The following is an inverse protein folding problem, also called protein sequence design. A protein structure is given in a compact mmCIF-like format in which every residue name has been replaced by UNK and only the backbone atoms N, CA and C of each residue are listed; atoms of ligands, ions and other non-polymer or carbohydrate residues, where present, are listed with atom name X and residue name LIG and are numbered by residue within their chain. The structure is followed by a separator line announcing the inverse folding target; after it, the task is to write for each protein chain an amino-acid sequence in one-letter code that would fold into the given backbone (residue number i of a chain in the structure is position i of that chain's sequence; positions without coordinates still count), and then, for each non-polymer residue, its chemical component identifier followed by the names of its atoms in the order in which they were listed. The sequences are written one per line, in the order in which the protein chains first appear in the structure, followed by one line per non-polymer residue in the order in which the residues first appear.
data_IF_032346944882
#
_entry.id   IF_032346944882
#
_cell.length_a   1.000
_cell.length_b   1.000
_cell.length_c   1.000
_cell.angle_alpha   90.00
_cell.angle_beta   90.00
_cell.angle_gamma   90.00
#
_symmetry.space_group_name_H-M   'P 1'
#
loop_
_entity.id
_entity.type
_entity.pdbx_description
1 polymer ?
#
# COMPACT_ATOMS: atom_id res chain seq x y z
N UNK A 1 11.57 -3.89 -3.52
CA UNK A 1 10.45 -3.77 -4.54
C UNK A 1 10.69 -2.26 -4.77
N UNK A 2 9.52 -1.79 -3.45
CA UNK A 2 9.02 -0.46 -3.39
C UNK A 2 9.89 0.64 -3.78
N UNK A 3 11.48 0.51 -3.17
CA UNK A 3 12.30 1.23 -2.94
C UNK A 3 13.10 1.39 -4.45
N UNK A 4 13.32 -0.34 -5.08
CA UNK A 4 13.96 -0.22 -6.39
C UNK A 4 12.94 0.59 -7.44
N UNK A 5 11.76 0.22 -7.31
CA UNK A 5 10.49 1.31 -8.55
C UNK A 5 11.13 2.92 -7.93
N UNK A 6 11.20 3.06 -6.95
CA UNK A 6 11.33 4.81 -6.72
C UNK A 6 12.89 5.19 -7.31
N UNK A 7 13.25 4.41 -7.13
CA UNK A 7 14.89 4.47 -8.23
C UNK A 7 14.71 4.60 -9.40
N UNK A 8 14.68 3.84 -10.11
CA UNK A 8 13.95 3.83 -11.56
C UNK A 8 13.29 4.57 -11.87
N UNK A 9 12.52 5.18 -11.08
CA UNK A 9 11.19 6.46 -11.57
C UNK A 9 11.10 7.70 -10.85
N UNK A 10 12.68 8.10 -10.76
CA UNK A 10 12.97 9.55 -10.94
C UNK A 10 12.35 10.19 -9.69
N UNK A 11 12.89 9.00 -8.25
CA UNK A 11 12.79 9.53 -6.74
C UNK A 11 10.96 9.44 -7.03
N UNK A 12 10.04 8.70 -7.61
CA UNK A 12 8.50 9.13 -7.26
C UNK A 12 8.20 7.83 -6.93
N UNK A 13 6.70 7.78 -5.67
CA UNK A 13 6.28 6.28 -5.49
C UNK A 13 5.28 5.66 -6.73
N UNK A 14 5.08 4.45 -6.80
CA UNK A 14 4.06 3.96 -7.63
C UNK A 14 2.89 4.69 -6.94
N UNK A 15 1.63 4.67 -8.40
CA UNK A 15 0.47 4.91 -8.26
C UNK A 15 -0.60 3.58 -7.50
N UNK A 16 -1.34 4.45 -7.10
CA UNK A 16 -2.23 3.29 -6.12
C UNK A 16 -2.86 2.54 -7.39
N UNK A 17 -3.13 3.48 -8.59
CA UNK A 17 -4.37 2.50 -9.29
C UNK A 17 -4.55 3.42 -10.46
N UNK A 18 -4.84 2.86 -11.29
CA UNK A 18 -5.22 3.71 -12.76
C UNK A 18 -6.06 2.88 -13.44
N UNK A 19 -7.17 3.63 -14.25
CA UNK A 19 -7.66 2.86 -15.49
C UNK A 19 -6.83 2.32 -16.64
N UNK A 20 -6.22 1.19 -16.92
CA UNK A 20 -5.62 0.94 -18.55
C UNK A 20 -7.07 1.21 -19.50
N UNK A 21 -5.76 1.25 -20.68
CA UNK A 21 -6.85 1.56 -21.88
C UNK A 21 -7.66 0.02 -22.54
N UNK A 22 -7.59 -0.96 -21.94
CA UNK A 22 -8.60 -1.91 -21.88
C UNK A 22 -9.58 -2.07 -21.16
N UNK A 23 -9.50 -1.05 -20.21
CA UNK A 23 -11.10 -0.88 -19.33
C UNK A 23 -10.54 -1.35 -17.66
N UNK A 24 -9.52 -2.60 -17.67
CA UNK A 24 -8.85 -2.97 -16.68
C UNK A 24 -8.48 -1.74 -15.57
N UNK A 25 -7.83 -2.25 -14.06
CA UNK A 25 -7.08 -1.49 -13.67
C UNK A 25 -5.88 -2.13 -12.91
N UNK A 26 -5.59 -1.12 -13.08
CA UNK A 26 -3.80 -1.01 -12.76
C UNK A 26 -3.74 -0.60 -11.63
N UNK A 27 -2.51 -1.41 -10.83
CA UNK A 27 -2.38 -1.11 -9.43
C UNK A 27 -1.06 -1.23 -8.75
N UNK A 28 -0.32 -0.52 -7.64
CA UNK A 28 0.77 -0.70 -7.02
C UNK A 28 1.40 -1.47 -7.18
N UNK A 29 0.66 -2.84 -6.81
CA UNK A 29 1.31 -3.98 -6.53
C UNK A 29 1.70 -4.62 -8.39
N UNK A 30 1.01 -4.53 -8.81
CA UNK A 30 1.49 -4.66 -10.36
C UNK A 30 2.69 -3.93 -10.83
N UNK A 31 2.78 -2.51 -10.41
CA UNK A 31 3.82 -2.06 -11.08
C UNK A 31 5.43 -2.20 -10.46
N UNK A 32 5.21 -2.78 -8.88
CA UNK A 32 6.59 -2.87 -8.33
C UNK A 32 6.48 -4.94 -8.49
N UNK A 33 5.88 -5.86 -9.14
CA UNK A 33 5.88 -7.27 -9.61
C UNK A 33 7.43 -7.92 -10.03
N UNK A 34 7.64 -6.46 -11.05
CA UNK A 34 9.13 -6.56 -11.95
C UNK A 34 9.94 -6.96 -10.58
N UNK A 35 9.89 -6.00 -9.98
CA UNK A 35 11.06 -6.30 -9.04
C UNK A 35 10.71 -7.18 -7.95
N UNK A 36 9.63 -7.56 -7.59
CA UNK A 36 9.21 -8.71 -6.47
C UNK A 36 9.14 -10.25 -7.29
N UNK A 37 8.59 -10.75 -8.41
CA UNK A 37 8.82 -12.23 -8.88
C UNK A 37 8.41 -12.96 -8.19
N UNK A 38 7.66 -12.71 -7.24
CA UNK A 38 6.88 -13.58 -6.45
C UNK A 38 5.74 -13.22 -5.79
N UNK A 39 4.30 -13.66 -6.41
CA UNK A 39 3.39 -13.40 -6.18
C UNK A 39 2.73 -13.55 -4.78
N UNK A 40 3.00 -14.43 -3.89
CA UNK A 40 3.20 -15.33 -2.56
C UNK A 40 3.51 -14.12 -1.48
N UNK A 41 4.58 -13.19 -2.32
CA UNK A 41 4.53 -12.24 -1.08
C UNK A 41 3.22 -11.15 -0.50
N UNK A 42 2.41 -10.88 -1.41
CA UNK A 42 1.39 -10.66 -1.87
C UNK A 42 0.25 -11.23 -1.13
N UNK A 43 0.44 -12.16 -0.27
CA UNK A 43 -0.33 -13.47 0.20
C UNK A 43 -0.42 -13.12 2.01
N UNK A 44 -1.25 -12.43 2.74
CA UNK A 44 -1.10 -13.22 3.81
C UNK A 44 -1.95 -14.34 4.27
N UNK A 45 -1.04 -15.24 4.92
CA UNK A 45 -1.31 -16.65 5.07
C UNK A 45 -2.51 -16.79 6.17
N UNK A 46 -2.50 -15.80 6.79
CA UNK A 46 -3.29 -15.79 8.35
C UNK A 46 -4.58 -14.92 7.54
N UNK A 47 -4.77 -14.61 6.31
CA UNK A 47 -6.46 -14.27 6.31
C UNK A 47 -6.99 -15.63 5.22
N UNK A 48 -8.37 -15.71 5.90
CA UNK A 48 -8.69 -16.67 5.62
C UNK A 48 -9.58 -16.98 4.14
N UNK A 49 -10.09 -15.36 3.80
CA UNK A 49 -10.19 -15.42 2.18
C UNK A 49 -9.24 -14.09 1.65
N UNK A 50 -9.28 -14.42 0.40
CA UNK A 50 -8.29 -13.49 -0.65
C UNK A 50 -9.46 -12.87 -1.66
N UNK A 51 -9.24 -11.78 -1.95
CA UNK A 51 -9.44 -11.35 -3.47
C UNK A 51 -8.19 -11.17 -4.18
N UNK A 52 -8.36 -11.15 -5.57
CA UNK A 52 -7.36 -10.66 -6.80
C UNK A 52 -6.93 -9.62 -7.27
N UNK A 53 -6.29 -9.21 -7.76
CA UNK A 53 -6.18 -8.47 -9.31
C UNK A 53 -6.71 -8.95 -10.33
N UNK A 54 -6.88 -8.50 -11.62
CA UNK A 54 -6.59 -8.98 -13.15
C UNK A 54 -5.29 -9.34 -12.98
N UNK A 55 -5.06 -10.17 -13.90
CA UNK A 55 -3.60 -10.04 -15.06
C UNK A 55 -2.57 -9.06 -15.37
N UNK A 56 -1.74 -8.44 -15.87
CA UNK A 56 -1.15 -7.40 -16.66
C UNK A 56 -0.07 -7.76 -17.46
N UNK A 57 -0.27 -8.90 -18.73
CA UNK A 57 0.97 -9.77 -18.95
C UNK A 57 1.89 -8.65 -19.58
N UNK A 58 0.98 -7.57 -20.36
CA UNK A 58 2.40 -6.04 -20.42
C UNK A 58 2.97 -5.20 -19.55
N UNK A 59 2.45 -5.58 -18.02
CA UNK A 59 3.13 -5.39 -17.11
C UNK A 59 4.50 -6.36 -16.44
N UNK A 60 4.19 -7.46 -17.15
CA UNK A 60 4.70 -9.14 -16.29
C UNK A 60 4.32 -9.80 -15.63
N UNK A 61 2.87 -9.27 -14.53
CA UNK A 61 2.35 -9.32 -13.88
C UNK A 61 1.43 -10.09 -14.05
N UNK A 62 1.08 -11.39 -13.08
CA UNK A 62 -0.31 -12.35 -13.02
C UNK A 62 -1.10 -11.65 -11.70
N UNK A 63 -2.01 -12.41 -11.68
CA UNK A 63 -3.25 -12.59 -10.74
C UNK A 63 -2.64 -12.43 -9.49
N UNK A 64 -2.81 -10.89 -8.66
CA UNK A 64 -2.15 -11.04 -7.54
C UNK A 64 -3.28 -10.99 -6.34
N UNK A 65 -2.44 -11.87 -5.31
CA UNK A 65 -3.19 -11.71 -3.78
C UNK A 65 -3.37 -9.88 -3.02
N UNK A 66 -4.45 -9.97 -2.82
CA UNK A 66 -4.42 -8.45 -2.12
C UNK A 66 -4.81 -8.28 -0.73
N UNK A 67 -3.92 -8.66 -0.04
CA UNK A 67 -3.62 -8.71 0.92
C UNK A 67 -3.32 -7.65 2.22
N UNK A 68 -2.44 -7.03 1.22
CA UNK A 68 -2.22 -5.60 1.32
C UNK A 68 -2.18 -4.45 1.09
N UNK A 69 -2.47 -3.35 1.09
CA UNK A 69 -3.02 -2.03 0.24
C UNK A 69 -1.93 -1.08 0.97
N UNK A 70 -1.96 -0.04 -0.22
CA UNK A 70 -1.36 1.33 0.13
C UNK A 70 -1.89 2.24 0.44
N UNK A 71 -1.07 3.29 0.99
CA UNK A 71 -1.37 4.50 1.52
C UNK A 71 -1.24 5.19 0.15
N UNK A 72 -2.99 5.77 -0.18
CA UNK A 72 -3.46 6.69 -1.21
C UNK A 72 -2.70 7.77 -0.78
N UNK A 73 -2.37 8.33 0.26
CA UNK A 73 -1.92 9.83 0.14
C UNK A 73 -0.65 10.17 -0.41
N UNK A 74 0.24 8.75 -0.84
CA UNK A 74 1.77 8.71 -1.17
C UNK A 74 1.18 8.09 -2.51
N UNK A 75 0.89 7.02 -2.49
CA UNK A 75 0.11 6.34 -3.91
C UNK A 75 -1.47 6.33 -4.53
N UNK A 76 -1.80 7.97 -4.82
CA UNK A 76 -2.99 7.94 -5.47
C UNK A 76 -3.50 7.53 -6.48
N UNK A 77 -4.60 7.63 -6.81
CA UNK A 77 -4.88 7.25 -8.41
C UNK A 77 -4.42 7.81 -9.29
N UNK A 78 -3.92 7.61 -10.69
CA UNK A 78 -3.15 8.87 -11.57
C UNK A 78 -1.91 9.23 -11.10
N UNK A 79 -1.53 9.34 -9.62
CA UNK A 79 -0.90 10.20 -9.18
C UNK A 79 0.29 9.41 -8.02
N UNK A 80 1.09 9.44 -8.21
CA UNK A 80 2.45 8.76 -7.69
C UNK A 80 2.86 10.21 -7.08
N UNK A 81 3.55 10.08 -5.43
CA UNK A 81 4.01 11.56 -4.52
C UNK A 81 5.67 11.23 -5.31
N UNK A 82 6.33 12.39 -5.07
CA UNK A 82 7.84 12.40 -5.51
C UNK A 82 8.44 12.38 -3.79
N UNK A 83 8.74 11.41 -3.61
CA UNK A 83 9.79 11.02 -2.52
C UNK A 83 10.48 12.39 -1.48
N UNK A 84 11.60 13.31 -2.57
CA UNK A 84 11.91 14.41 -1.90
C UNK A 84 10.87 15.33 -1.62
N UNK A 85 9.06 15.13 -2.07
CA UNK A 85 8.20 16.06 -1.48
C UNK A 85 8.08 15.84 0.05
N UNK A 86 8.49 14.75 0.59
CA UNK A 86 8.11 14.10 1.83
C UNK A 86 9.06 14.25 2.84
N UNK A 87 8.58 15.15 3.92
CA UNK A 87 9.69 15.49 4.64
C UNK A 87 10.19 14.65 5.56
N UNK A 88 9.34 13.59 5.66
CA UNK A 88 9.08 12.41 6.62
C UNK A 88 9.43 11.08 6.30
N UNK A 89 9.91 10.29 5.27
CA UNK A 89 10.23 8.78 4.51
C UNK A 89 10.05 7.63 5.71
N UNK A 90 10.72 7.77 6.43
CA UNK A 90 10.88 6.67 8.10
C UNK A 90 9.60 7.09 8.88
N UNK A 91 8.91 7.95 8.87
CA UNK A 91 7.59 7.90 9.63
C UNK A 91 5.95 7.85 8.93
N UNK A 92 6.21 8.04 7.72
CA UNK A 92 5.03 7.57 7.12
C UNK A 92 5.12 6.26 5.93
N UNK A 93 3.66 5.38 6.51
CA UNK A 93 3.37 4.33 6.19
C UNK A 93 2.86 4.40 4.41
N UNK A 94 3.70 3.71 4.00
CA UNK A 94 3.77 3.35 2.27
C UNK A 94 3.16 2.12 2.03
N UNK A 95 2.37 1.10 2.86
CA UNK A 95 1.53 -0.07 2.84
C UNK A 95 1.72 -0.58 3.82
N UNK A 96 0.47 -1.20 4.05
CA UNK A 96 -0.06 -2.15 5.63
C UNK A 96 -1.16 -3.26 5.22
N UNK A 97 -0.82 -4.34 5.98
CA UNK A 97 -1.66 -5.35 6.27
C UNK A 97 -3.52 -4.87 6.09
N UNK A 98 -4.01 -5.48 5.40
CA UNK A 98 -5.76 -5.13 4.94
C UNK A 98 -6.28 -6.31 5.91
N UNK A 99 -7.30 -5.63 6.54
CA UNK A 99 -7.97 -6.35 7.44
C UNK A 99 -8.57 -7.60 6.28
N UNK A 100 -9.72 -6.67 5.30
CA UNK A 100 -9.65 -7.69 4.31
C UNK A 100 -9.29 -8.16 3.51
N UNK A 101 -9.67 -9.16 2.11
CA UNK A 101 -8.90 -8.56 0.42
C UNK A 101 -9.61 -7.73 0.22
N UNK A 102 -8.80 -6.93 -0.71
CA UNK A 102 -9.19 -5.66 -1.70
C UNK A 102 -8.36 -5.09 -2.36
N UNK A 103 -8.18 -4.95 -3.36
CA UNK A 103 -8.25 -4.72 -4.40
C UNK A 103 -7.60 -2.98 -4.49
N UNK A 104 -8.02 -1.91 -3.68
CA UNK A 104 -8.20 -0.98 -3.18
C UNK A 104 -6.90 -0.65 -2.48
N UNK A 105 -6.71 0.77 -2.47
CA UNK A 105 -5.73 1.07 -1.04
C UNK A 105 -6.13 1.11 0.15
N UNK A 106 -5.51 1.00 1.59
CA UNK A 106 -6.22 0.60 2.55
C UNK A 106 -6.72 2.34 3.44
N UNK A 107 -6.04 3.36 2.75
CA UNK A 107 -6.08 4.43 2.73
C UNK A 107 -7.44 4.64 1.12
N UNK A 108 -8.45 4.57 1.16
CA UNK A 108 -9.24 4.82 0.04
C UNK A 108 -9.46 6.15 -0.48
N UNK A 109 -9.35 7.23 0.37
CA UNK A 109 -10.36 8.63 0.21
C UNK A 109 -8.97 9.62 -0.68
N UNK A 110 -9.75 10.40 -1.32
CA UNK A 110 -9.27 12.28 -1.65
C UNK A 110 -9.34 12.90 -1.00
N UNK A 111 -10.26 12.87 0.54
CA UNK A 111 -11.45 13.72 1.17
C UNK A 111 -11.13 13.35 2.71
N UNK A 112 -9.90 13.85 3.52
CA UNK A 112 -9.60 14.41 4.65
C UNK A 112 -8.82 12.93 5.34
N UNK A 113 -7.65 12.87 5.48
CA UNK A 113 -6.62 11.97 6.59
C UNK A 113 -7.36 11.72 7.74
N UNK A 114 -8.60 10.59 7.52
CA UNK A 114 -9.61 10.19 8.67
C UNK A 114 -8.77 9.00 9.30
N UNK A 115 -8.60 8.87 10.64
CA UNK A 115 -7.92 7.77 11.39
C UNK A 115 -9.22 6.94 11.75
N UNK A 116 -10.48 6.90 11.28
CA UNK A 116 -11.30 6.35 11.43
C UNK A 116 -11.07 4.67 10.80
N UNK A 117 -11.21 5.77 9.31
CA UNK A 117 -11.12 4.67 8.19
C UNK A 117 -9.64 3.96 8.36
N UNK A 118 -8.77 4.37 8.76
CA UNK A 118 -7.52 3.43 8.34
C UNK A 118 -7.73 2.63 9.35
N UNK A 119 -8.41 2.88 10.84
CA UNK A 119 -8.32 2.00 11.79
C UNK A 119 -9.07 0.55 11.40
N UNK A 120 -10.95 1.09 10.40
CA UNK A 120 -11.43 -0.14 10.28
C UNK A 120 -10.67 -1.25 9.14
N UNK A 121 -9.94 0.03 8.13
CA UNK A 121 -9.21 -0.74 7.06
C UNK A 121 -8.09 -2.09 7.10
N UNK A 122 -7.75 -1.43 8.68
CA UNK A 122 -6.32 -2.32 9.19
C UNK A 122 -6.78 -3.68 9.95
N UNK A 123 -5.89 -4.34 9.96
CA UNK A 123 -5.96 -5.81 10.80
C UNK A 123 -5.72 -5.70 12.03
N UNK A 124 -6.69 -5.75 12.98
CA UNK A 124 -6.72 -5.65 14.41
C UNK A 124 -7.37 -7.35 15.02
N UNK A 125 -7.65 -8.32 14.54
CA UNK A 125 -8.22 -9.42 14.64
C UNK A 125 -7.31 -10.64 14.48
N UNK A 126 -6.48 -10.40 13.83
CA UNK A 126 -5.20 -11.45 13.78
C UNK A 126 -3.60 -10.95 13.69
N UNK A 127 -2.91 -11.42 13.68
CA UNK A 127 -1.20 -11.57 14.29
C UNK A 127 -0.92 -10.36 15.30
N UNK A 128 -1.54 -10.77 16.35
CA UNK A 128 -1.58 -9.93 17.87
C UNK A 128 -1.98 -9.17 17.99
N UNK A 129 -3.17 -8.66 17.53
CA UNK A 129 -3.90 -7.26 17.67
C UNK A 129 -3.02 -6.28 16.81
N UNK A 130 -2.20 -6.76 15.90
CA UNK A 130 -1.49 -5.76 14.69
C UNK A 130 -1.07 -5.93 13.57
N UNK A 131 -0.37 -5.80 12.73
CA UNK A 131 0.28 -5.69 11.55
C UNK A 131 0.92 -5.19 10.91
N UNK A 132 1.66 -5.66 10.12
CA UNK A 132 2.81 -5.41 9.31
C UNK A 132 2.68 -3.80 8.66
N UNK A 133 3.82 -3.08 8.74
CA UNK A 133 3.77 -1.86 8.12
C UNK A 133 5.01 -1.59 7.50
N UNK A 134 4.82 -1.43 5.95
CA UNK A 134 6.41 -0.74 5.50
C UNK A 134 5.74 0.85 4.93
N UNK A 135 7.16 1.09 5.24
CA UNK A 135 7.36 2.71 5.68
C UNK A 135 7.87 3.75 3.89
N UNK A 136 7.86 4.74 3.61
CA UNK A 136 8.26 5.43 2.79
C UNK A 136 10.07 4.87 2.51
N UNK A 137 10.59 5.21 3.84
CA UNK A 137 12.04 4.75 3.15
C UNK A 137 12.38 3.17 2.97
N UNK A 138 11.05 2.59 2.69
CA UNK A 138 11.33 0.87 2.64
C UNK A 138 11.39 -0.05 3.69
N UNK A 139 11.88 0.91 5.16
CA UNK A 139 11.90 -0.40 6.35
C UNK A 139 10.46 -0.89 6.93
N UNK A 140 10.73 -1.97 7.85
CA UNK A 140 9.09 -2.64 8.08
C UNK A 140 9.03 -2.71 9.61
N UNK A 141 8.25 -2.64 9.99
CA UNK A 141 7.60 -2.79 11.55
C UNK A 141 6.47 -3.28 12.03
N UNK A 142 5.98 -3.71 12.55
CA UNK A 142 4.90 -4.39 13.27
C UNK A 142 4.64 -3.36 14.55
N UNK A 143 3.27 -2.70 14.34
CA UNK A 143 2.18 -1.91 14.92
C UNK A 143 1.21 -2.45 15.38
N UNK A 144 0.80 -2.62 16.88
CA UNK A 144 -0.14 -2.76 17.81
C UNK A 144 -1.41 -1.84 16.61
N UNK A 145 -2.75 -2.41 16.35
CA UNK A 145 -3.71 -1.50 15.99
C UNK A 145 -4.29 -0.08 16.53
N UNK A 146 -4.32 0.69 15.72
CA UNK A 146 -4.54 1.84 16.29
C UNK A 146 -3.53 2.93 16.89
N UNK A 147 -2.33 1.88 16.60
CA UNK A 147 -1.04 2.99 17.11
C UNK A 147 0.07 3.46 15.54
N UNK A 148 -0.91 3.34 15.12
CA UNK A 148 -0.48 3.98 13.18
C UNK A 148 -1.03 5.20 13.07
N UNK A 149 -2.15 5.29 14.14
CA UNK A 149 -3.15 6.89 13.82
C UNK A 149 -3.19 8.01 14.93
N UNK A 150 -2.64 7.07 15.85
CA UNK A 150 -2.52 7.59 17.40
C UNK A 150 -1.24 7.71 17.80
N UNK A 151 -0.83 8.54 18.31
CA UNK A 151 -1.14 10.05 19.08
C UNK A 151 -0.48 11.05 17.45
N UNK A 152 0.10 9.96 16.69
CA UNK A 152 0.81 10.57 15.13
C UNK A 152 -0.47 10.12 14.15
N UNK A 153 -0.88 10.46 13.29
CA UNK A 153 -1.26 9.90 12.11
C UNK A 153 -0.20 9.58 11.13
N UNK A 154 0.55 8.25 11.35
CA UNK A 154 1.49 7.62 9.87
C UNK A 154 1.29 7.82 9.08
N UNK A 155 0.12 7.69 8.60
CA UNK A 155 -0.63 7.91 7.40
C UNK A 155 -0.20 9.08 6.66
N UNK A 156 -0.46 9.89 7.45
CA UNK A 156 -0.65 11.48 6.70
C UNK A 156 0.59 12.06 6.51
N UNK A 157 1.62 12.26 5.35
CA UNK A 157 2.78 12.52 4.46
C UNK A 157 2.76 13.96 5.47
N UNK A 158 1.99 14.86 5.50
CA UNK A 158 2.81 16.32 5.93
C UNK A 158 2.63 15.98 7.44
N UNK A 159 1.65 15.29 8.56
CA UNK A 159 1.66 15.69 10.27
C UNK A 159 3.09 14.94 10.92
N UNK A 160 3.67 16.00 11.33
CA UNK A 160 4.89 16.01 12.59
C UNK A 160 4.32 15.27 13.75
#
# INVERSE_FOLDING_TARGET
AIMQYVQDYSETYPIGGMLHANGSQIHWRHLVYPYVKNDGVFKCPSQGTYSYTVAHPDLGAPVLPTSYGCNHLVMRWNLGVDMPSMARPADCVAVAERRTGSDWPVYASNTVPDPAYVGDGIVSDRHMEGGNYIFCDGHAKWLRHGTDVTPVNLWDPTKK
#
